data_IF_925929888039
#
_entry.id   IF_925929888039
#
_cell.length_a   1.000
_cell.length_b   1.000
_cell.length_c   1.000
_cell.angle_alpha   90.00
_cell.angle_beta   90.00
_cell.angle_gamma   90.00
#
_symmetry.space_group_name_H-M   'P 1'
#
loop_
_entity.id
_entity.type
_entity.pdbx_description
1 polymer ?
#
# COMPACT_ATOMS: atom_id res chain seq x y z
N UNK A 1 0.04 -37.77 -14.63
CA UNK A 1 0.41 -36.45 -13.10
C UNK A 1 -0.13 -35.76 -12.68
N UNK A 2 -1.51 -36.02 -11.56
CA UNK A 2 -1.67 -35.64 -10.89
C UNK A 2 -1.47 -34.25 -10.36
N UNK A 3 -2.07 -33.04 -10.40
CA UNK A 3 -1.65 -31.93 -9.56
C UNK A 3 -2.69 -31.68 -8.48
N UNK A 4 -2.28 -31.83 -7.49
CA UNK A 4 -3.37 -31.59 -6.32
C UNK A 4 -3.74 -30.06 -6.30
N UNK A 5 -4.88 -30.47 -6.77
CA UNK A 5 -5.92 -28.81 -6.46
C UNK A 5 -5.91 -28.34 -5.00
N UNK A 6 -4.77 -27.39 -5.04
CA UNK A 6 -4.88 -27.14 -3.76
C UNK A 6 -6.17 -26.06 -3.33
N UNK A 7 -6.83 -26.35 -2.23
CA UNK A 7 -8.11 -25.64 -2.00
C UNK A 7 -7.64 -24.18 -1.35
N UNK A 8 -7.25 -23.41 -1.80
CA UNK A 8 -7.37 -21.99 -1.81
C UNK A 8 -8.52 -21.41 -0.51
N UNK A 9 -8.68 -21.48 0.41
CA UNK A 9 -9.86 -21.47 1.52
C UNK A 9 -9.65 -20.31 1.40
N UNK A 10 -10.72 -19.74 1.16
CA UNK A 10 -11.47 -17.68 1.28
C UNK A 10 -11.59 -17.21 2.77
N UNK A 11 -10.88 -16.75 3.03
CA UNK A 11 -10.29 -15.96 4.31
C UNK A 11 -10.86 -14.40 4.31
N UNK A 12 -11.92 -14.45 5.72
CA UNK A 12 -12.32 -13.07 5.66
C UNK A 12 -11.90 -12.60 6.95
N UNK A 13 -11.07 -11.29 6.48
CA UNK A 13 -10.73 -10.74 8.03
C UNK A 13 -10.86 -9.10 8.20
N UNK A 14 -10.55 -8.39 9.82
CA UNK A 14 -10.83 -7.17 9.66
C UNK A 14 -9.56 -6.29 9.45
N UNK A 15 -9.68 -5.58 8.25
CA UNK A 15 -8.37 -4.57 8.11
C UNK A 15 -8.89 -2.83 7.99
N UNK A 16 -8.66 -2.31 8.19
CA UNK A 16 -8.71 -0.55 8.42
C UNK A 16 -10.24 -0.62 8.54
N UNK A 17 -11.34 -1.41 9.47
CA UNK A 17 -12.84 -1.09 9.33
C UNK A 17 -13.58 -1.71 8.33
N UNK A 18 -12.79 -2.60 7.59
CA UNK A 18 -13.49 -2.99 6.58
C UNK A 18 -13.11 -4.54 6.97
N UNK A 19 -14.28 -5.04 6.58
CA UNK A 19 -14.63 -7.24 6.35
C UNK A 19 -13.90 -6.98 4.49
N UNK A 20 -12.56 -7.48 4.92
CA UNK A 20 -11.85 -7.91 3.63
C UNK A 20 -11.64 -9.92 3.18
N UNK A 21 -11.13 -9.59 2.20
CA UNK A 21 -11.37 -11.27 1.84
C UNK A 21 -9.61 -11.74 1.12
N UNK A 22 -9.15 -12.86 1.41
CA UNK A 22 -8.18 -13.20 1.25
C UNK A 22 -7.82 -14.78 0.33
N UNK A 23 -7.07 -14.93 0.01
CA UNK A 23 -6.67 -16.40 0.15
C UNK A 23 -5.47 -16.68 0.91
N UNK A 24 -5.60 -17.89 1.58
CA UNK A 24 -4.60 -18.34 2.61
C UNK A 24 -3.24 -19.01 1.95
N UNK A 25 -1.75 -18.89 2.15
CA UNK A 25 -1.40 -19.82 1.80
C UNK A 25 -0.99 -21.46 2.57
N UNK A 26 -0.88 -20.63 4.25
CA UNK A 26 -1.23 -21.88 4.85
C UNK A 26 -0.13 -22.87 5.08
N UNK A 27 -0.15 -23.97 5.94
CA UNK A 27 1.16 -25.20 5.68
C UNK A 27 2.37 -24.19 6.20
N UNK A 28 3.54 -25.05 5.52
CA UNK A 28 4.96 -24.61 5.08
C UNK A 28 5.31 -22.72 5.15
N UNK A 29 4.81 -22.73 4.41
CA UNK A 29 4.56 -20.89 4.27
C UNK A 29 4.17 -19.91 5.34
N UNK A 30 3.02 -20.52 6.80
CA UNK A 30 2.18 -20.21 7.55
C UNK A 30 3.64 -20.03 8.83
N UNK A 31 3.83 -21.56 8.80
CA UNK A 31 4.94 -21.86 9.95
C UNK A 31 6.30 -21.50 9.35
N UNK A 32 7.07 -21.09 8.29
CA UNK A 32 8.12 -20.19 8.37
C UNK A 32 7.71 -18.98 9.20
N UNK A 33 6.88 -18.20 8.38
CA UNK A 33 6.43 -16.54 8.69
C UNK A 33 6.64 -16.61 10.46
N UNK A 34 5.86 -17.67 10.62
CA UNK A 34 5.36 -18.36 12.40
C UNK A 34 6.67 -18.09 13.23
N UNK A 35 7.54 -18.55 12.79
CA UNK A 35 8.92 -19.32 12.96
C UNK A 35 9.83 -17.92 12.91
N UNK A 36 10.35 -17.20 12.06
CA UNK A 36 10.90 -15.88 11.35
C UNK A 36 10.76 -14.82 12.16
N UNK A 37 9.32 -14.35 12.87
CA UNK A 37 8.87 -13.27 13.16
C UNK A 37 8.83 -13.93 14.59
N UNK A 38 9.12 -15.10 14.91
CA UNK A 38 9.22 -15.10 16.15
C UNK A 38 7.64 -15.46 16.92
N UNK A 39 6.25 -15.53 16.10
CA UNK A 39 5.22 -15.11 16.97
C UNK A 39 4.15 -16.23 16.37
N UNK A 40 3.62 -17.26 17.16
CA UNK A 40 2.69 -18.43 16.37
C UNK A 40 1.59 -17.80 15.93
N UNK A 41 0.92 -18.86 15.20
CA UNK A 41 -0.50 -18.66 14.55
C UNK A 41 -0.60 -17.49 13.36
N UNK A 42 0.68 -16.86 12.39
CA UNK A 42 0.74 -16.50 11.32
C UNK A 42 0.29 -17.20 10.19
N UNK A 43 -0.34 -16.52 9.67
CA UNK A 43 -0.42 -16.88 7.87
C UNK A 43 0.34 -15.97 6.87
N UNK A 44 0.59 -16.23 5.69
CA UNK A 44 0.22 -15.25 4.59
C UNK A 44 -1.00 -15.16 4.06
N UNK A 45 -1.11 -13.91 3.57
CA UNK A 45 -2.76 -13.62 3.37
C UNK A 45 -2.44 -13.06 1.84
N UNK A 46 -2.81 -12.99 0.60
CA UNK A 46 -3.02 -12.90 -0.75
C UNK A 46 -4.14 -12.07 -1.34
N UNK A 47 -4.20 -11.32 -1.66
CA UNK A 47 -5.14 -10.67 -2.31
C UNK A 47 -5.23 -11.41 -3.69
N UNK A 48 -6.51 -11.91 -3.90
CA UNK A 48 -6.73 -12.95 -5.37
C UNK A 48 -7.59 -11.53 -6.37
N UNK A 49 -7.75 -11.19 -7.25
CA UNK A 49 -7.82 -10.94 -8.39
C UNK A 49 -9.62 -10.90 -8.27
N UNK A 50 -9.62 -12.14 -7.98
CA UNK A 50 -11.54 -12.33 -8.47
C UNK A 50 -12.08 -12.03 -7.52
N UNK A 51 -11.36 -11.15 -6.26
CA UNK A 51 -12.26 -10.75 -4.85
C UNK A 51 -12.52 -9.37 -5.15
N UNK A 52 -13.72 -8.99 -4.87
CA UNK A 52 -13.69 -7.38 -5.30
C UNK A 52 -12.94 -6.70 -4.09
N UNK A 53 -11.96 -5.60 -4.93
CA UNK A 53 -10.70 -4.82 -4.36
C UNK A 53 -11.83 -3.90 -3.08
N UNK A 54 -11.69 -2.93 -1.96
CA UNK A 54 -11.80 -2.41 -1.06
C UNK A 54 -11.62 -1.13 -2.24
N UNK A 55 -13.08 -0.02 -2.00
CA UNK A 55 -13.01 1.19 -2.10
C UNK A 55 -12.14 2.20 -0.98
N UNK A 56 -11.21 2.97 -1.80
CA UNK A 56 -10.65 3.55 -1.02
C UNK A 56 -11.26 5.04 0.02
N UNK A 57 -12.48 4.86 -0.69
CA UNK A 57 -13.53 5.92 0.07
C UNK A 57 -14.00 5.17 1.22
N UNK A 58 -14.37 4.14 0.96
CA UNK A 58 -14.91 3.19 2.26
C UNK A 58 -13.64 3.35 3.55
N UNK A 59 -12.55 3.51 3.81
CA UNK A 59 -11.18 3.33 4.44
C UNK A 59 -11.09 4.35 5.51
N UNK A 60 -11.59 5.56 5.45
CA UNK A 60 -11.36 6.85 6.31
C UNK A 60 -12.02 7.86 6.16
N UNK A 61 -12.65 8.71 6.99
CA UNK A 61 -13.13 9.75 7.43
C UNK A 61 -12.30 11.33 7.36
N UNK A 62 -11.11 10.75 6.95
CA UNK A 62 -9.92 11.66 7.40
C UNK A 62 -9.57 12.80 6.05
N UNK A 63 -10.17 12.12 4.70
CA UNK A 63 -10.63 12.80 3.27
C UNK A 63 -11.95 12.57 2.71
N UNK A 64 -13.03 13.08 3.37
CA UNK A 64 -14.26 12.42 3.14
C UNK A 64 -14.34 13.05 2.07
N UNK A 65 -14.21 13.36 0.54
CA UNK A 65 -14.94 13.14 -0.66
C UNK A 65 -14.73 13.31 -2.03
N UNK A 66 -13.05 13.02 -2.03
CA UNK A 66 -11.99 13.07 -3.26
C UNK A 66 -12.05 11.68 -3.65
N UNK A 67 -11.88 10.69 -3.02
CA UNK A 67 -11.67 9.44 -3.82
C UNK A 67 -12.88 8.96 -4.55
N UNK A 68 -12.79 9.01 -6.06
CA UNK A 68 -13.80 8.29 -6.93
C UNK A 68 -14.04 6.95 -6.79
N UNK A 69 -15.07 6.26 -7.42
CA UNK A 69 -15.59 5.23 -7.75
C UNK A 69 -14.41 4.29 -8.12
N UNK A 70 -13.71 4.51 -8.75
CA UNK A 70 -12.44 4.03 -9.59
C UNK A 70 -11.47 3.98 -8.53
N UNK A 71 -11.51 4.84 -7.36
CA UNK A 71 -10.01 4.44 -6.47
C UNK A 71 -10.22 2.76 -5.39
N UNK A 72 -9.59 1.95 -5.87
CA UNK A 72 -9.45 0.94 -5.40
C UNK A 72 -8.37 0.40 -4.74
N UNK A 73 -8.49 -0.31 -3.61
CA UNK A 73 -7.32 -0.63 -2.91
C UNK A 73 -7.19 -2.56 -2.51
N UNK A 74 -6.14 -3.04 -2.35
CA UNK A 74 -6.07 -4.34 -1.39
C UNK A 74 -6.30 -4.01 -0.31
N UNK A 75 -5.04 -4.53 0.34
CA UNK A 75 -4.65 -4.02 1.75
C UNK A 75 -3.45 -2.98 2.25
N UNK A 76 -3.90 -2.51 1.12
CA UNK A 76 -3.30 -0.38 0.76
C UNK A 76 -3.20 0.26 2.67
N UNK A 77 -2.48 0.70 2.92
CA UNK A 77 -2.90 1.61 4.21
C UNK A 77 -4.27 2.96 3.87
N UNK A 78 -3.90 3.34 2.62
CA UNK A 78 -5.15 4.59 2.51
C UNK A 78 -5.14 5.00 1.14
N UNK A 79 -4.16 4.91 -0.20
CA UNK A 79 -4.12 5.21 -0.99
C UNK A 79 -3.53 3.40 -2.47
N UNK A 80 -4.23 3.75 -3.41
CA UNK A 80 -3.09 3.03 -4.03
C UNK A 80 -1.72 2.97 -4.37
N UNK A 81 -1.40 4.62 -4.15
CA UNK A 81 -0.09 5.02 -4.95
C UNK A 81 0.49 5.83 -3.77
N UNK A 82 1.31 5.96 -3.19
CA UNK A 82 1.97 7.06 -2.35
C UNK A 82 3.46 7.02 -2.96
N UNK A 83 3.54 7.98 -2.87
CA UNK A 83 4.77 9.46 -4.12
C UNK A 83 5.44 10.01 -2.42
N UNK A 84 7.20 10.12 -2.75
CA UNK A 84 7.82 11.31 -1.62
C UNK A 84 8.75 11.83 -2.91
N UNK A 85 9.01 12.73 -2.45
CA UNK A 85 10.61 13.23 -3.20
C UNK A 85 11.73 13.22 -1.98
N UNK A 86 12.86 13.01 -3.08
CA UNK A 86 14.11 13.05 -1.79
C UNK A 86 14.04 14.21 -1.39
N UNK A 87 13.76 15.48 -2.10
CA UNK A 87 13.84 16.81 -1.35
C UNK A 87 13.65 17.18 0.42
N UNK A 88 12.39 16.59 0.01
CA UNK A 88 11.73 16.25 1.46
C UNK A 88 11.80 15.67 2.32
N UNK A 89 12.93 14.53 1.73
CA UNK A 89 13.50 13.21 2.52
C UNK A 89 15.16 14.29 3.17
N UNK A 90 15.47 14.78 2.56
CA UNK A 90 16.48 15.39 2.58
C UNK A 90 16.41 16.68 3.93
N UNK A 91 15.72 17.31 3.69
CA UNK A 91 15.29 18.27 4.02
C UNK A 91 14.06 17.91 5.66
N UNK A 92 13.92 16.66 5.75
CA UNK A 92 13.36 16.22 7.58
C UNK A 92 14.88 15.91 8.44
N UNK A 93 16.04 15.12 6.75
CA UNK A 93 17.08 14.49 7.54
C UNK A 93 17.71 15.92 8.32
N UNK A 94 17.70 16.86 7.79
CA UNK A 94 18.67 18.52 8.59
C UNK A 94 17.75 18.55 10.01
N UNK A 95 16.57 17.99 10.04
CA UNK A 95 16.48 18.36 11.37
C UNK A 95 16.08 16.98 12.16
N UNK A 96 16.73 15.73 11.97
CA UNK A 96 17.16 14.44 12.55
C UNK A 96 18.41 13.95 12.97
N UNK A 97 18.43 13.66 14.20
CA UNK A 97 20.16 13.19 14.83
C UNK A 97 20.51 12.34 13.75
N UNK A 98 19.60 11.04 13.38
CA UNK A 98 19.77 10.30 13.17
C UNK A 98 19.43 9.90 11.35
N UNK A 99 19.81 10.32 10.43
CA UNK A 99 19.17 10.63 8.91
C UNK A 99 18.26 9.09 8.08
N UNK A 100 17.55 9.76 7.83
CA UNK A 100 16.58 8.27 7.46
C UNK A 100 16.85 8.28 5.99
N UNK A 101 15.84 7.38 5.10
CA UNK A 101 16.14 6.92 3.73
C UNK A 101 14.83 7.33 3.24
N UNK A 102 14.83 7.63 2.30
CA UNK A 102 13.15 7.67 1.89
C UNK A 102 12.29 6.18 1.40
N UNK A 103 12.96 5.34 2.31
CA UNK A 103 12.48 3.79 2.00
C UNK A 103 11.28 3.89 3.21
N UNK A 104 12.13 4.25 4.51
CA UNK A 104 11.53 4.45 5.71
C UNK A 104 10.07 4.64 5.43
N UNK A 105 9.55 5.70 4.26
CA UNK A 105 8.12 5.88 4.31
C UNK A 105 7.52 5.13 3.22
N UNK A 106 7.99 4.31 2.94
CA UNK A 106 7.74 2.96 1.87
C UNK A 106 6.78 3.51 0.86
N UNK A 107 7.43 4.58 0.15
CA UNK A 107 6.61 5.24 -1.51
C UNK A 107 6.83 4.27 -2.12
N UNK A 108 5.32 4.25 -3.37
CA UNK A 108 6.01 3.63 -4.40
C UNK A 108 6.41 4.40 -5.81
N UNK A 109 6.27 5.87 -5.31
CA UNK A 109 6.99 6.69 -6.36
C UNK A 109 8.10 7.29 -5.86
N UNK A 110 9.18 7.26 -6.05
CA UNK A 110 10.39 8.58 -5.32
C UNK A 110 9.95 9.69 -6.93
N UNK A 111 10.15 10.58 -6.35
CA UNK A 111 11.20 12.26 -7.47
C UNK A 111 11.79 12.66 -6.93
N UNK A 112 12.02 13.41 -7.42
CA UNK A 112 13.73 14.40 -7.75
C UNK A 112 14.00 15.34 -8.59
N UNK A 113 14.54 16.65 -8.32
CA UNK A 113 14.64 17.67 -8.92
C UNK A 113 13.26 18.50 -9.00
N UNK A 114 12.73 18.69 -7.44
CA UNK A 114 11.49 19.30 -7.75
C UNK A 114 12.16 21.07 -7.14
N UNK A 115 11.91 21.64 -7.38
CA UNK A 115 11.70 23.29 -6.77
C UNK A 115 12.25 23.69 -5.44
N UNK A 116 11.44 22.82 -4.61
CA UNK A 116 11.67 23.20 -3.08
C UNK A 116 11.11 21.68 -2.62
N UNK A 117 11.50 21.53 -0.79
CA UNK A 117 10.79 19.98 -0.37
C UNK A 117 9.35 20.53 0.12
N UNK A 118 8.80 19.31 -0.11
CA UNK A 118 7.51 18.93 0.08
C UNK A 118 6.63 19.84 -1.00
N UNK A 119 7.03 20.20 -2.48
CA UNK A 119 6.06 20.44 -3.30
C UNK A 119 5.60 19.68 -3.67
N UNK A 120 5.89 18.10 -3.47
CA UNK A 120 4.67 17.14 -4.27
C UNK A 120 3.28 17.23 -3.45
N UNK A 121 3.14 17.97 -2.22
CA UNK A 121 1.79 18.37 -1.58
C UNK A 121 0.84 18.67 -2.33
N UNK A 122 1.10 19.51 -3.24
CA UNK A 122 0.66 21.04 -4.03
C UNK A 122 0.25 20.42 -5.20
N UNK A 123 0.93 19.30 -5.87
CA UNK A 123 0.76 18.81 -7.23
C UNK A 123 -0.89 17.87 -7.29
N UNK A 124 -1.58 18.86 -7.75
CA UNK A 124 -2.78 17.99 -8.22
C UNK A 124 -2.55 16.69 -9.63
N UNK A 125 -1.58 16.57 -10.47
CA UNK A 125 -1.54 15.87 -11.22
C UNK A 125 -0.15 15.98 -11.57
N UNK A 126 0.76 14.56 -11.74
CA UNK A 126 1.67 14.26 -12.09
C UNK A 126 1.49 13.32 -13.54
N UNK A 127 2.44 13.35 -14.64
CA UNK A 127 2.21 12.62 -15.88
C UNK A 127 4.12 12.22 -16.04
N UNK A 128 3.51 10.86 -16.19
CA UNK A 128 4.86 9.97 -16.51
C UNK A 128 4.65 9.12 -17.68
N UNK A 129 5.87 10.08 -18.08
CA UNK A 129 5.67 10.01 -19.98
C UNK A 129 4.54 10.28 -20.62
N UNK A 130 4.48 9.70 -21.85
CA UNK A 130 3.04 10.06 -22.13
C UNK A 130 1.64 9.22 -21.95
N UNK A 131 1.67 8.34 -21.24
CA UNK A 131 0.49 7.67 -21.27
C UNK A 131 -0.07 7.57 -19.64
N UNK A 132 0.75 8.18 -19.14
CA UNK A 132 -0.08 7.85 -17.26
C UNK A 132 -0.06 9.13 -16.58
N UNK A 133 -1.06 9.56 -16.17
CA UNK A 133 -1.27 10.93 -15.35
C UNK A 133 -2.03 9.92 -14.26
N UNK A 134 -1.62 10.58 -12.94
CA UNK A 134 -2.30 9.97 -11.71
C UNK A 134 -2.12 11.33 -10.84
N UNK A 135 -3.39 11.17 -10.35
CA UNK A 135 -4.26 12.43 -9.60
C UNK A 135 -3.98 12.12 -7.84
N UNK A 136 -3.97 13.51 -7.05
CA UNK A 136 -4.10 13.44 -5.81
C UNK A 136 -5.30 12.97 -5.58
N UNK A 137 -5.48 12.52 -4.20
CA UNK A 137 -7.06 12.78 -3.30
C UNK A 137 -6.46 14.09 -2.71
N UNK A 138 -7.60 15.01 -3.06
CA UNK A 138 -7.84 16.05 -2.02
C UNK A 138 -8.22 15.80 -0.58
#
# INVERSE_FOLDING_TARGET
MFYKIKLFYRYHFFYRGLNVKGRRYGGEVAEWFSKFLERPGLDLIYFDEQFEPQRTKNIEREFPNEALDSDVIAYQGMSPFHLCSLESTDDLNKRLTNPIKVYNFRPNIIVSGIDKPYAEDYWREIQIGDQVTLRWFR
#
